data_IF_923035020197
#
_entry.id   IF_923035020197
#
_cell.length_a   1.000
_cell.length_b   1.000
_cell.length_c   1.000
_cell.angle_alpha   90.00
_cell.angle_beta   90.00
_cell.angle_gamma   90.00
#
_symmetry.space_group_name_H-M   'P 1'
#
loop_
_entity.id
_entity.type
_entity.pdbx_description
1 polymer ?
#
# COMPACT_ATOMS: atom_id res chain seq x y z
N UNK A 1 18.66 -7.55 10.50
CA UNK A 1 19.03 -6.47 9.27
C UNK A 1 20.18 -7.22 8.74
N UNK A 2 21.42 -7.22 9.97
CA UNK A 2 22.58 -7.62 8.97
C UNK A 2 22.44 -8.65 8.49
N UNK A 3 21.75 -9.78 8.83
CA UNK A 3 21.98 -11.18 8.37
C UNK A 3 21.22 -10.96 6.59
N UNK A 4 20.32 -10.50 6.83
CA UNK A 4 19.74 -10.64 5.74
C UNK A 4 20.15 -9.75 4.70
N UNK A 5 21.21 -8.35 4.76
CA UNK A 5 21.72 -8.10 3.79
C UNK A 5 23.28 -8.83 3.61
N UNK A 6 23.74 -9.88 4.56
CA UNK A 6 24.86 -10.98 4.02
C UNK A 6 24.74 -11.88 2.87
N UNK A 7 23.00 -11.79 2.82
CA UNK A 7 22.36 -13.02 2.55
C UNK A 7 22.50 -12.39 0.70
N UNK A 8 22.14 -11.08 1.19
CA UNK A 8 21.60 -10.11 -0.15
C UNK A 8 23.18 -9.99 -1.13
N UNK A 9 24.34 -9.60 -0.26
CA UNK A 9 25.45 -9.12 -0.98
C UNK A 9 26.48 -10.18 -1.52
N UNK A 10 26.03 -11.70 -0.65
CA UNK A 10 26.85 -13.21 -1.29
C UNK A 10 26.18 -13.39 -2.58
N UNK A 11 25.05 -12.76 -2.90
CA UNK A 11 24.53 -12.69 -4.25
C UNK A 11 25.29 -12.44 -5.55
N UNK A 12 25.70 -13.42 -6.88
CA UNK A 12 26.16 -12.86 -7.99
C UNK A 12 25.65 -12.03 -8.46
N UNK A 13 24.48 -11.69 -8.22
CA UNK A 13 23.39 -10.96 -9.14
C UNK A 13 23.08 -9.50 -8.51
N UNK A 14 23.58 -9.43 -7.62
CA UNK A 14 23.33 -8.06 -6.54
C UNK A 14 25.08 -7.54 -6.78
N UNK A 15 26.07 -8.42 -7.16
CA UNK A 15 27.29 -7.67 -7.12
C UNK A 15 27.83 -7.05 -8.14
N UNK A 16 27.05 -8.33 -9.44
CA UNK A 16 27.07 -7.34 -11.07
C UNK A 16 26.33 -6.56 -11.25
N UNK A 17 24.92 -6.12 -10.71
CA UNK A 17 24.54 -4.68 -10.56
C UNK A 17 25.02 -3.68 -9.98
N UNK A 18 25.32 -4.03 -8.93
CA UNK A 18 25.60 -2.92 -8.21
C UNK A 18 27.24 -2.02 -8.52
N UNK A 19 27.99 -3.12 -9.98
CA UNK A 19 28.94 -2.53 -10.47
C UNK A 19 29.18 -1.60 -11.62
N UNK A 20 27.46 -0.86 -12.10
CA UNK A 20 27.52 -0.33 -12.87
C UNK A 20 27.13 1.20 -12.29
N UNK A 21 27.69 2.17 -12.64
CA UNK A 21 27.65 3.32 -11.80
C UNK A 21 26.10 4.37 -11.96
N UNK A 22 25.49 4.11 -12.42
CA UNK A 22 24.14 4.24 -12.76
C UNK A 22 22.74 2.98 -12.19
N UNK A 23 23.35 1.95 -11.65
CA UNK A 23 22.46 0.45 -11.32
C UNK A 23 22.89 0.44 -10.06
N UNK A 24 24.32 1.18 -9.76
CA UNK A 24 24.36 1.12 -8.15
C UNK A 24 23.80 2.00 -7.58
N UNK A 25 23.62 3.31 -7.82
CA UNK A 25 22.92 4.53 -7.69
C UNK A 25 21.53 4.38 -7.47
N UNK A 26 20.65 3.32 -8.26
CA UNK A 26 19.72 2.84 -7.85
C UNK A 26 19.22 1.85 -7.54
N UNK A 27 20.04 0.72 -7.51
CA UNK A 27 20.01 -0.31 -6.41
C UNK A 27 20.38 -0.27 -4.98
N UNK A 28 20.09 1.26 -4.52
CA UNK A 28 20.68 0.93 -2.95
C UNK A 28 19.67 0.12 -2.02
N UNK A 29 20.29 -0.49 -1.02
CA UNK A 29 19.71 -0.98 0.21
C UNK A 29 18.44 -0.17 0.79
N UNK A 30 18.24 1.13 0.97
CA UNK A 30 16.93 1.85 0.94
C UNK A 30 15.96 1.32 -0.27
N UNK A 31 16.76 1.36 -1.20
CA UNK A 31 15.27 0.73 -2.50
C UNK A 31 14.77 -0.59 -2.56
N UNK A 32 15.83 -1.34 -1.72
CA UNK A 32 15.69 -3.00 -1.80
C UNK A 32 15.06 -3.05 -1.12
N UNK A 33 14.77 -2.78 0.39
CA UNK A 33 14.23 -2.70 1.70
C UNK A 33 12.81 -2.01 1.80
N UNK A 34 13.10 -1.27 1.07
CA UNK A 34 11.22 -0.37 0.36
C UNK A 34 10.91 -1.20 -0.42
N UNK A 35 11.05 -1.68 -1.43
CA UNK A 35 10.53 -2.88 -2.03
C UNK A 35 10.22 -3.76 -1.77
N UNK A 36 10.49 -4.55 -0.11
CA UNK A 36 10.54 -5.98 0.13
C UNK A 36 9.30 -5.36 1.45
N UNK A 37 9.82 -3.94 1.52
CA UNK A 37 8.20 -4.13 2.84
C UNK A 37 7.08 -3.64 1.94
N UNK A 38 7.68 -2.86 1.28
CA UNK A 38 6.16 -3.12 0.33
C UNK A 38 5.34 -4.39 -0.03
N UNK A 39 5.97 -5.47 -0.73
CA UNK A 39 5.40 -6.83 -0.53
C UNK A 39 5.17 -7.00 0.64
N UNK A 40 5.69 -7.05 1.60
CA UNK A 40 5.17 -7.30 2.86
C UNK A 40 3.90 -6.56 3.30
N UNK A 41 3.67 -5.15 3.07
CA UNK A 41 2.92 -4.36 3.22
C UNK A 41 1.48 -5.26 2.87
N UNK A 42 1.50 -5.91 1.56
CA UNK A 42 0.68 -6.15 0.83
C UNK A 42 0.01 -7.55 1.41
N UNK A 43 0.97 -8.45 1.87
CA UNK A 43 0.87 -9.36 2.76
C UNK A 43 0.14 -9.36 3.74
N UNK A 44 0.23 -8.41 4.44
CA UNK A 44 -0.69 -8.03 5.83
C UNK A 44 -1.61 -7.33 5.44
N UNK A 45 -1.80 -6.64 4.41
CA UNK A 45 -3.37 -6.49 3.92
C UNK A 45 -4.28 -6.96 3.32
N UNK A 46 -3.06 -8.13 2.95
CA UNK A 46 -4.07 -9.93 2.64
C UNK A 46 -4.95 -10.04 3.97
N UNK A 47 -3.88 -10.35 4.52
CA UNK A 47 -3.92 -11.16 6.30
C UNK A 47 -5.12 -10.84 7.20
N UNK A 48 -4.89 -9.28 7.23
CA UNK A 48 -5.98 -8.56 7.83
C UNK A 48 -6.89 -8.53 7.19
N UNK A 49 -6.97 -8.16 5.66
CA UNK A 49 -8.43 -8.37 5.29
C UNK A 49 -9.08 -9.92 5.57
N UNK A 50 -8.46 -11.24 5.24
CA UNK A 50 -9.35 -11.82 5.50
C UNK A 50 -9.88 -12.44 7.27
N UNK A 51 -8.85 -11.74 7.89
CA UNK A 51 -9.10 -11.95 9.29
C UNK A 51 -10.16 -11.00 10.11
N UNK A 52 -10.34 -9.91 9.29
CA UNK A 52 -11.59 -9.16 9.47
C UNK A 52 -12.38 -9.61 9.21
N UNK A 53 -12.74 -10.37 7.57
CA UNK A 53 -14.11 -10.99 7.57
C UNK A 53 -14.06 -12.20 8.28
N UNK A 54 -13.16 -12.67 8.35
CA UNK A 54 -13.97 -13.79 9.35
C UNK A 54 -14.24 -13.35 10.81
N UNK A 55 -13.31 -12.52 11.34
CA UNK A 55 -14.26 -11.55 12.73
C UNK A 55 -15.53 -11.62 12.70
N UNK A 56 -15.88 -10.41 11.39
CA UNK A 56 -17.11 -9.89 11.10
C UNK A 56 -18.09 -10.98 10.51
N UNK A 57 -17.80 -12.32 10.48
CA UNK A 57 -19.08 -13.11 10.09
C UNK A 57 -18.89 -14.22 11.33
N UNK A 58 -17.60 -14.31 12.28
CA UNK A 58 -18.16 -14.58 13.89
C UNK A 58 -18.98 -13.71 14.49
N UNK A 59 -18.65 -12.50 14.77
CA UNK A 59 -19.47 -11.70 15.25
C UNK A 59 -21.01 -11.18 14.90
N UNK A 60 -20.87 -11.89 13.79
CA UNK A 60 -22.48 -11.45 12.96
C UNK A 60 -22.96 -10.14 12.88
N UNK A 61 -21.66 -9.41 12.33
CA UNK A 61 -21.67 -7.58 12.13
C UNK A 61 -22.15 -7.45 10.60
N UNK A 62 -23.24 -7.39 10.51
CA UNK A 62 -24.24 -7.16 9.24
C UNK A 62 -24.23 -8.50 8.32
N UNK A 63 -24.54 -9.74 9.34
CA UNK A 63 -25.46 -10.83 9.25
C UNK A 63 -26.61 -10.65 9.93
N UNK A 64 -27.69 -10.82 9.16
CA UNK A 64 -28.96 -11.34 9.79
C UNK A 64 -29.73 -9.93 10.04
N UNK A 65 -30.41 -9.62 11.25
CA UNK A 65 -31.22 -8.47 11.94
C UNK A 65 -30.42 -7.44 12.84
N UNK A 66 -29.12 -7.26 12.83
CA UNK A 66 -28.13 -6.48 12.73
C UNK A 66 -27.58 -5.49 11.82
N UNK A 67 -28.24 -5.59 11.04
CA UNK A 67 -27.78 -5.14 9.35
C UNK A 67 -28.87 -3.61 9.56
N UNK A 68 -29.12 -2.93 10.88
CA UNK A 68 -29.56 -1.59 11.12
C UNK A 68 -29.53 -0.77 10.25
N UNK A 69 -28.38 -0.25 9.57
CA UNK A 69 -27.89 0.87 8.81
C UNK A 69 -27.99 -0.01 7.34
N UNK A 70 -27.99 -1.10 6.75
CA UNK A 70 -28.17 -1.53 5.63
C UNK A 70 -29.79 -1.75 5.03
N UNK A 71 -30.66 -2.29 6.04
CA UNK A 71 -31.61 -1.96 6.22
C UNK A 71 -32.35 -0.55 5.94
N UNK A 72 -32.01 0.47 6.78
CA UNK A 72 -32.30 1.76 7.08
C UNK A 72 -32.04 1.95 5.05
N UNK A 73 -30.66 1.70 4.60
CA UNK A 73 -30.30 1.97 3.41
C UNK A 73 -31.26 1.40 2.57
N UNK A 74 -31.61 0.17 2.56
CA UNK A 74 -32.28 -0.87 1.67
C UNK A 74 -34.01 -0.13 1.29
N UNK A 75 -34.18 1.02 2.32
CA UNK A 75 -35.98 1.49 2.11
C UNK A 75 -36.01 2.63 1.05
N UNK A 76 -34.11 2.89 0.51
CA UNK A 76 -34.62 3.95 -0.73
C UNK A 76 -34.64 3.03 -1.98
N UNK A 77 -35.74 2.98 -3.01
CA UNK A 77 -36.09 2.94 -4.17
C UNK A 77 -34.63 2.68 -5.05
N UNK A 78 -34.31 3.57 -5.03
CA UNK A 78 -32.24 3.12 -5.34
C UNK A 78 -31.76 2.34 -5.31
N UNK A 79 -32.07 1.59 -4.07
CA UNK A 79 -31.10 0.74 -3.33
C UNK A 79 -32.02 -0.79 -3.70
N UNK A 80 -32.79 -1.09 -4.27
CA UNK A 80 -33.34 -2.55 -3.86
C UNK A 80 -33.09 -3.30 -4.84
N UNK A 81 -32.24 -2.52 -6.22
CA UNK A 81 -31.42 -3.00 -7.33
C UNK A 81 -30.22 -3.85 -6.92
N UNK A 82 -29.77 -3.45 -5.66
CA UNK A 82 -28.48 -4.20 -5.18
C UNK A 82 -28.44 -5.88 -4.68
N UNK A 83 -28.35 -6.37 -5.23
CA UNK A 83 -28.22 -7.48 -4.45
C UNK A 83 -27.28 -7.69 -3.49
N UNK A 84 -27.89 -8.07 -1.83
CA UNK A 84 -26.82 -8.01 -0.82
C UNK A 84 -26.08 -6.63 -0.38
N UNK A 85 -26.88 -5.66 -0.24
CA UNK A 85 -26.09 -4.34 0.50
C UNK A 85 -25.27 -4.59 1.21
N UNK A 86 -25.36 -5.49 2.36
CA UNK A 86 -24.96 -5.72 4.01
C UNK A 86 -23.46 -6.68 3.27
N UNK A 87 -23.82 -7.52 2.33
CA UNK A 87 -22.28 -8.00 1.93
C UNK A 87 -21.20 -7.00 1.49
N UNK A 88 -21.99 -6.28 0.64
CA UNK A 88 -20.97 -5.18 -0.13
C UNK A 88 -20.25 -3.81 1.18
N UNK A 89 -21.13 -4.05 2.12
CA UNK A 89 -20.60 -2.82 3.05
C UNK A 89 -19.69 -3.64 4.14
N UNK A 90 -19.65 -4.79 4.50
CA UNK A 90 -18.70 -5.86 4.85
C UNK A 90 -17.47 -6.30 4.67
N UNK A 91 -17.51 -6.14 2.98
CA UNK A 91 -16.16 -6.03 2.35
C UNK A 91 -15.78 -4.97 2.01
N UNK A 92 -16.15 -3.65 1.83
CA UNK A 92 -15.79 -2.00 1.89
C UNK A 92 -15.23 -2.59 3.34
N UNK A 93 -15.74 -2.38 4.33
CA UNK A 93 -15.71 -2.25 5.61
C UNK A 93 -13.83 -2.81 6.11
N UNK A 94 -13.99 -4.43 5.67
CA UNK A 94 -12.92 -5.10 5.97
C UNK A 94 -11.71 -4.89 5.19
N UNK A 95 -12.02 -4.40 3.66
CA UNK A 95 -11.29 -2.96 2.98
C UNK A 95 -10.37 -2.31 3.72
N UNK A 96 -11.32 -1.54 3.93
CA UNK A 96 -10.79 -0.15 4.74
C UNK A 96 -9.82 -0.19 5.67
N UNK A 97 -10.34 -1.63 6.97
CA UNK A 97 -9.65 -1.33 7.76
C UNK A 97 -8.33 -1.98 7.34
N UNK A 98 -8.11 -3.22 6.58
CA UNK A 98 -7.48 -3.60 5.94
C UNK A 98 -6.11 -2.87 5.47
N UNK A 99 -6.69 -1.49 4.90
CA UNK A 99 -5.75 -0.61 3.89
C UNK A 99 -5.01 0.08 5.17
N UNK A 100 -5.84 0.36 5.98
CA UNK A 100 -5.22 1.29 7.05
C UNK A 100 -4.27 0.68 8.41
N UNK A 101 -4.48 -0.39 8.19
CA UNK A 101 -3.45 -1.84 8.77
C UNK A 101 -2.12 -1.71 8.02
N UNK A 102 -2.08 -1.74 6.83
CA UNK A 102 -0.98 -1.60 5.77
C UNK A 102 -0.29 -0.75 5.86
N UNK A 103 -1.07 0.64 5.81
CA UNK A 103 -0.77 1.85 5.51
C UNK A 103 0.42 2.02 7.03
N UNK A 104 -0.24 2.03 8.27
CA UNK A 104 0.18 2.10 9.21
C UNK A 104 1.61 1.39 9.70
N UNK A 105 1.82 0.01 9.35
CA UNK A 105 2.52 -0.72 9.11
C UNK A 105 3.87 -0.21 8.06
N UNK A 106 3.67 -0.02 6.88
CA UNK A 106 4.22 0.60 5.95
C UNK A 106 5.01 1.81 6.71
N UNK A 107 4.05 2.83 7.16
CA UNK A 107 5.13 3.80 7.53
C UNK A 107 5.57 3.52 8.60
N UNK A 108 5.69 2.48 9.62
CA UNK A 108 6.26 1.94 10.84
C UNK A 108 7.62 2.05 10.34
N UNK A 109 7.45 0.92 9.25
CA UNK A 109 8.84 -0.10 8.86
C UNK A 109 9.31 0.65 8.12
N UNK A 110 8.94 1.83 7.08
CA UNK A 110 10.19 2.27 6.41
C UNK A 110 10.24 3.49 7.52
N UNK A 111 9.93 4.20 7.97
CA UNK A 111 10.69 4.92 9.22
C UNK A 111 11.47 4.45 9.67
N UNK A 112 11.36 3.66 10.34
CA UNK A 112 12.30 2.84 11.31
C UNK A 112 13.33 2.27 10.51
N UNK A 113 12.96 1.31 9.75
CA UNK A 113 14.11 0.01 9.01
C UNK A 113 14.66 0.45 8.03
N UNK A 114 13.86 1.54 7.05
CA UNK A 114 14.72 1.96 5.79
C UNK A 114 15.04 3.17 5.84
N UNK A 115 14.90 3.88 6.52
CA UNK A 115 15.42 5.27 6.38
C UNK A 115 15.66 5.93 7.64
N UNK A 116 15.58 4.87 9.03
CA UNK A 116 16.47 5.19 10.07
C UNK A 116 15.87 6.18 11.02
N UNK A 117 15.42 7.04 10.78
CA UNK A 117 15.08 8.67 11.66
C UNK A 117 13.96 8.48 12.77
N UNK A 118 15.18 8.80 14.47
CA UNK A 118 15.18 8.35 15.20
C UNK A 118 14.43 9.85 15.50
N UNK A 119 13.52 10.71 15.11
CA UNK A 119 12.88 11.89 15.45
C UNK A 119 11.61 11.58 15.88
N UNK A 120 11.52 11.71 17.53
CA UNK A 120 10.31 11.36 18.18
C UNK A 120 9.34 12.34 18.45
N UNK A 121 9.84 13.70 17.42
CA UNK A 121 8.89 14.47 17.45
C UNK A 121 7.69 14.34 17.37
N UNK A 122 6.69 14.74 17.90
CA UNK A 122 4.97 13.96 18.07
C UNK A 122 4.19 15.06 16.37
N UNK A 123 4.85 16.59 15.97
CA UNK A 123 4.61 17.33 15.65
C UNK A 123 5.12 16.93 13.93
N UNK A 124 6.55 16.78 13.90
CA UNK A 124 7.39 16.16 12.91
C UNK A 124 6.83 14.28 12.51
N UNK A 125 6.75 13.73 13.35
CA UNK A 125 5.88 12.33 12.75
C UNK A 125 4.47 12.59 12.35
N UNK A 126 3.43 13.47 12.72
CA UNK A 126 2.44 13.75 12.31
C UNK A 126 2.46 14.46 11.20
N UNK A 127 3.12 15.27 10.71
CA UNK A 127 3.72 15.65 9.47
C UNK A 127 4.75 14.84 8.21
N UNK A 128 5.27 13.87 8.88
CA UNK A 128 5.51 12.65 8.02
C UNK A 128 4.56 11.77 7.71
N UNK A 129 3.51 11.26 9.06
CA UNK A 129 2.55 10.79 8.43
C UNK A 129 1.28 11.37 7.69
N UNK A 130 0.83 12.42 7.45
CA UNK A 130 0.47 13.17 6.93
C UNK A 130 0.57 13.31 5.15
N UNK A 131 1.99 13.53 4.93
CA UNK A 131 2.48 13.77 3.94
C UNK A 131 2.57 11.74 3.27
N UNK A 132 2.62 11.15 4.34
CA UNK A 132 2.69 9.61 3.58
C UNK A 132 1.65 9.22 3.08
N UNK A 133 0.40 9.28 3.72
CA UNK A 133 -0.94 9.04 3.68
C UNK A 133 -1.38 10.26 2.13
N UNK A 134 -1.18 11.55 2.72
CA UNK A 134 -1.33 12.06 0.49
C UNK A 134 -0.73 11.47 -0.22
N UNK A 135 0.80 10.68 -0.04
CA UNK A 135 1.57 10.04 -1.00
C UNK A 135 1.05 9.01 -1.31
N UNK A 136 0.09 8.14 -0.18
CA UNK A 136 -0.84 6.77 -0.44
C UNK A 136 -1.72 6.97 -1.72
N UNK A 137 -3.05 7.90 -1.23
CA UNK A 137 -3.69 8.67 -1.85
C UNK A 137 -3.69 9.19 -3.15
N UNK A 138 -2.80 9.70 -3.06
CA UNK A 138 -2.35 10.44 -4.66
C UNK A 138 -1.96 9.00 -5.32
N UNK A 139 -1.14 8.05 -5.04
CA UNK A 139 -0.73 6.96 -5.90
C UNK A 139 -1.51 6.20 -6.25
N UNK A 140 -3.33 5.99 -5.41
CA UNK A 140 -4.30 5.23 -6.32
C UNK A 140 -4.89 5.93 -7.38
N UNK A 141 -4.90 7.28 -7.72
CA UNK A 141 -5.15 7.94 -8.75
C UNK A 141 -4.54 8.20 -9.78
N UNK A 142 -3.28 7.97 -9.75
CA UNK A 142 -1.48 8.08 -10.38
C UNK A 142 -1.79 6.90 -11.09
N UNK A 143 -2.11 5.04 -10.46
CA UNK A 143 -2.49 4.52 -10.91
C UNK A 143 -3.66 4.26 -11.88
N UNK A 144 -4.93 4.90 -11.05
CA UNK A 144 -5.70 4.31 -12.16
C UNK A 144 -5.63 5.31 -13.55
N UNK A 145 -4.96 6.66 -13.49
CA UNK A 145 -4.76 7.73 -14.38
C UNK A 145 -3.90 6.66 -15.35
N UNK A 146 -2.87 6.06 -14.93
CA UNK A 146 -2.12 5.58 -15.98
C UNK A 146 -2.29 4.57 -16.65
N UNK A 147 -3.55 3.45 -15.68
CA UNK A 147 -4.11 2.49 -16.57
C UNK A 147 -5.15 3.10 -17.85
N UNK A 148 -5.78 4.13 -17.55
CA UNK A 148 -6.27 4.09 -18.19
C UNK A 148 -5.71 5.27 -19.51
N UNK A 149 -4.71 5.56 -19.18
CA UNK A 149 -3.62 5.90 -20.41
C UNK A 149 -3.19 4.88 -21.08
N UNK A 150 -2.75 4.13 -20.61
CA UNK A 150 -2.02 2.84 -21.00
C UNK A 150 -3.11 2.35 -22.17
N UNK A 151 -3.98 1.97 -21.87
CA UNK A 151 -5.54 1.25 -21.86
C UNK A 151 -5.75 1.56 -23.55
N UNK A 152 -6.40 3.37 -22.86
CA UNK A 152 -6.93 4.01 -24.12
C UNK A 152 -6.24 4.62 -25.31
N UNK A 153 -4.90 5.26 -24.81
CA UNK A 153 -4.08 5.98 -26.00
C UNK A 153 -2.70 4.90 -26.45
N UNK A 154 -2.87 4.00 -26.02
CA UNK A 154 -1.80 3.02 -26.57
C UNK A 154 -2.44 1.15 -26.76
N UNK A 155 -3.38 1.42 -26.56
CA UNK A 155 -4.16 0.13 -27.03
C UNK A 155 -3.53 -1.06 -26.32
N UNK A 156 -2.63 -1.05 -24.58
CA UNK A 156 -2.10 -2.33 -24.29
C UNK A 156 -3.14 -2.90 -23.29
N UNK A 157 -3.19 -4.26 -23.48
CA UNK A 157 -4.32 -4.97 -22.72
C UNK A 157 -4.19 -4.68 -21.04
N UNK A 158 -5.11 -4.68 -20.71
CA UNK A 158 -5.20 -3.87 -19.39
C UNK A 158 -4.59 -4.44 -18.40
N UNK A 159 -4.28 -6.07 -18.35
CA UNK A 159 -3.11 -6.79 -17.02
C UNK A 159 -2.10 -6.25 -16.97
N UNK A 160 -1.48 -5.85 -18.67
CA UNK A 160 -0.18 -5.04 -18.94
C UNK A 160 -0.12 -3.93 -18.46
N UNK A 161 -1.13 -2.83 -18.98
CA UNK A 161 -1.25 -1.67 -18.05
C UNK A 161 -1.18 -1.62 -16.33
N UNK A 162 -1.71 -2.49 -15.68
CA UNK A 162 -1.69 -2.97 -14.60
C UNK A 162 -0.67 -2.88 -13.93
N UNK A 163 0.43 -4.25 -14.43
CA UNK A 163 1.54 -4.39 -14.32
C UNK A 163 2.12 -2.92 -14.19
N UNK A 164 2.42 -2.09 -15.34
CA UNK A 164 3.34 -1.16 -15.62
C UNK A 164 2.92 -0.23 -14.89
N UNK A 165 1.35 0.16 -14.14
CA UNK A 165 1.03 1.31 -13.45
C UNK A 165 1.35 0.73 -11.92
N UNK A 166 1.39 -0.22 -11.02
CA UNK A 166 1.92 -0.69 -10.25
C UNK A 166 3.35 -0.64 -9.84
N UNK A 167 4.05 -0.57 -11.17
CA UNK A 167 5.87 -0.55 -10.96
C UNK A 167 6.19 1.00 -10.72
N UNK A 168 5.24 1.84 -11.87
CA UNK A 168 5.30 3.75 -11.51
C UNK A 168 5.17 3.51 -9.95
N UNK A 169 3.68 2.89 -9.86
CA UNK A 169 3.81 3.74 -8.12
C UNK A 169 4.33 3.22 -6.82
N UNK A 170 5.15 1.89 -7.10
CA UNK A 170 6.12 1.40 -6.38
C UNK A 170 7.42 2.69 -6.60
N UNK A 171 7.52 3.42 -7.65
CA UNK A 171 8.92 3.86 -8.04
C UNK A 171 8.41 5.59 -7.64
N UNK A 172 7.26 5.92 -7.50
CA UNK A 172 7.19 7.17 -7.20
C UNK A 172 6.08 7.57 -5.74
N UNK A 173 6.21 6.14 -5.06
CA UNK A 173 6.08 6.04 -3.52
C UNK A 173 7.58 5.89 -2.91
N UNK A 174 8.61 5.10 -3.85
CA UNK A 174 9.63 5.30 -2.89
C UNK A 174 10.40 7.07 -3.45
N UNK A 175 10.14 7.40 -4.52
CA UNK A 175 10.69 9.41 -4.79
C UNK A 175 9.95 9.78 -3.20
N UNK A 176 8.49 9.49 -3.50
CA UNK A 176 8.14 10.69 -2.57
C UNK A 176 8.62 10.44 -0.75
N UNK A 177 8.69 9.07 -0.45
CA UNK A 177 9.07 8.22 0.83
C UNK A 177 10.95 9.06 1.02
N UNK A 178 11.82 9.35 -0.11
CA UNK A 178 12.82 9.55 -0.23
C UNK A 178 13.34 10.86 -0.34
N UNK A 179 12.56 12.01 -1.69
CA UNK A 179 12.73 13.19 -1.36
C UNK A 179 12.08 14.33 -0.39
N UNK A 180 10.34 13.67 -0.22
CA UNK A 180 9.86 14.98 0.57
C UNK A 180 9.30 14.19 2.03
N UNK A 181 9.17 13.34 2.18
CA UNK A 181 9.10 12.85 3.59
C UNK A 181 10.52 12.46 4.51
N UNK A 182 10.94 12.04 3.97
CA UNK A 182 12.04 11.14 5.25
C UNK A 182 13.75 11.94 4.37
N UNK A 183 13.51 13.20 4.29
CA UNK A 183 14.46 13.89 4.24
C UNK A 183 15.79 13.87 5.24
N UNK A 184 17.10 13.38 5.09
CA UNK A 184 17.77 13.75 6.51
C UNK A 184 18.13 14.88 6.32
N UNK A 185 17.70 15.75 7.37
CA UNK A 185 17.89 16.61 8.14
C UNK A 185 19.55 16.02 8.69
N UNK A 186 20.46 17.08 8.03
CA UNK A 186 22.06 17.29 8.57
C UNK A 186 21.76 18.43 10.05
#
# INVERSE_FOLDING_TARGET
MNKLWLIVEKNTLYRRLNTHRVFGKVFNREMISYVFFGALTTAISFIVFWLFILLLDKTGWLSGDSAGIAGLLERHPWLEKMPSLSRSLRVVAANVVSWIFAVAFSFVTNKHFVFGSTSREPKLVLKELTAFLGARFFSLFAETATIVLLFNLLGIREIVAKGAAIVLVLALNYIFSKLFIFKKRD
#
